data_IF_791463793889
#
_entry.id   IF_791463793889
#
_cell.length_a   1.000
_cell.length_b   1.000
_cell.length_c   1.000
_cell.angle_alpha   90.00
_cell.angle_beta   90.00
_cell.angle_gamma   90.00
#
_symmetry.space_group_name_H-M   'P 1'
#
loop_
_entity.id
_entity.type
_entity.pdbx_description
1 polymer ?
#
# COMPACT_ATOMS: atom_id res chain seq x y z
N UNK A 1 23.55 -18.16 -6.26
CA UNK A 1 22.00 -18.26 -5.12
C UNK A 1 20.94 -17.38 -6.20
N UNK A 2 19.67 -18.15 -6.40
CA UNK A 2 18.59 -17.09 -6.58
C UNK A 2 17.79 -16.83 -6.03
N UNK A 3 16.63 -15.75 -5.83
CA UNK A 3 15.82 -15.86 -5.17
C UNK A 3 14.78 -15.46 -6.00
N UNK A 4 13.71 -16.16 -5.23
CA UNK A 4 12.14 -16.06 -6.27
C UNK A 4 11.43 -15.12 -5.46
N UNK A 5 10.86 -14.23 -6.11
CA UNK A 5 10.37 -13.05 -5.56
C UNK A 5 8.61 -13.30 -6.01
N UNK A 6 7.57 -13.38 -4.81
CA UNK A 6 6.62 -13.68 -5.47
C UNK A 6 5.50 -12.68 -5.03
N UNK A 7 4.42 -11.78 -5.14
CA UNK A 7 3.99 -10.72 -4.48
C UNK A 7 3.71 -8.92 -5.31
N UNK A 8 2.72 -8.70 -4.40
CA UNK A 8 2.84 -6.92 -4.77
C UNK A 8 3.78 -5.98 -4.58
N UNK A 9 3.28 -4.84 -4.54
CA UNK A 9 4.34 -4.03 -4.23
C UNK A 9 4.43 -3.78 -2.64
N UNK A 10 3.26 -3.85 -1.88
CA UNK A 10 3.55 -3.88 -0.31
C UNK A 10 3.78 -5.15 0.29
N UNK A 11 4.47 -6.61 -0.28
CA UNK A 11 5.51 -7.61 -0.12
C UNK A 11 6.48 -7.16 -0.80
N UNK A 12 7.02 -6.25 -1.56
CA UNK A 12 8.83 -5.88 -2.15
C UNK A 12 9.17 -5.16 -0.77
N UNK A 13 7.83 -3.70 -0.77
CA UNK A 13 8.65 -2.85 0.52
C UNK A 13 8.50 -3.34 1.85
N UNK A 14 8.17 -4.70 2.19
CA UNK A 14 8.31 -5.54 3.39
C UNK A 14 9.87 -6.06 3.14
N UNK A 15 10.18 -6.76 2.49
CA UNK A 15 11.36 -7.39 1.85
C UNK A 15 12.64 -6.07 1.50
N UNK A 16 12.48 -5.14 1.53
CA UNK A 16 13.22 -4.23 0.79
C UNK A 16 14.64 -3.96 0.76
N UNK A 17 14.49 -4.01 2.46
CA UNK A 17 15.87 -4.15 3.23
C UNK A 17 16.66 -5.61 2.85
N UNK A 18 15.90 -6.54 2.68
CA UNK A 18 16.86 -7.45 2.65
C UNK A 18 17.12 -8.04 0.53
N UNK A 19 16.19 -7.15 -0.08
CA UNK A 19 16.29 -7.11 -1.86
C UNK A 19 17.76 -5.92 -1.77
N UNK A 20 17.89 -5.01 -0.76
CA UNK A 20 19.00 -3.99 -1.17
C UNK A 20 20.25 -4.54 -0.82
N UNK A 21 20.26 -5.70 0.22
CA UNK A 21 21.67 -5.99 0.99
C UNK A 21 21.77 -7.24 0.19
N UNK A 22 21.02 -8.17 -0.92
CA UNK A 22 20.87 -8.93 -1.67
C UNK A 22 21.13 -8.49 -3.14
N UNK A 23 21.49 -7.22 -3.61
CA UNK A 23 21.17 -6.61 -4.79
C UNK A 23 22.47 -6.83 -5.90
N UNK A 24 23.43 -7.27 -5.66
CA UNK A 24 24.40 -8.28 -6.58
C UNK A 24 23.87 -9.69 -6.99
N UNK A 25 22.83 -10.05 -6.18
CA UNK A 25 22.15 -11.70 -6.79
C UNK A 25 21.29 -11.51 -7.61
N UNK A 26 21.06 -12.58 -8.43
CA UNK A 26 19.52 -12.72 -9.31
C UNK A 26 18.87 -12.85 -8.61
N UNK A 27 17.29 -12.25 -9.16
CA UNK A 27 16.49 -12.12 -8.69
C UNK A 27 15.14 -12.68 -9.69
N UNK A 28 14.57 -13.72 -9.19
CA UNK A 28 12.95 -14.02 -9.92
C UNK A 28 12.34 -13.73 -9.52
N UNK A 29 11.31 -12.44 -10.47
CA UNK A 29 10.24 -11.74 -9.97
C UNK A 29 8.84 -12.01 -10.37
N UNK A 30 8.04 -12.63 -9.70
CA UNK A 30 6.80 -13.07 -10.44
C UNK A 30 5.77 -11.92 -9.50
N UNK A 31 4.72 -10.96 -10.41
CA UNK A 31 4.22 -10.09 -9.77
C UNK A 31 3.12 -9.37 -10.85
N UNK A 32 1.79 -9.15 -10.28
CA UNK A 32 0.80 -8.35 -11.21
C UNK A 32 1.38 -6.97 -10.99
N UNK A 33 2.18 -6.07 -10.51
CA UNK A 33 2.74 -5.11 -9.90
C UNK A 33 3.91 -4.74 -11.11
N UNK A 34 3.20 -3.81 -12.65
CA UNK A 34 3.56 -3.50 -13.73
C UNK A 34 4.63 -2.84 -13.61
N UNK A 35 5.49 -1.95 -12.25
CA UNK A 35 6.54 -1.27 -12.50
C UNK A 35 7.83 -1.29 -11.34
N UNK A 36 7.46 -3.37 -11.39
CA UNK A 36 8.44 -3.86 -10.48
C UNK A 36 9.80 -3.69 -10.98
N UNK A 37 10.19 -3.56 -12.34
CA UNK A 37 11.53 -3.15 -12.71
C UNK A 37 12.23 -2.14 -12.09
N UNK A 38 11.49 -1.40 -12.12
CA UNK A 38 11.86 0.41 -11.67
C UNK A 38 11.98 0.44 -10.49
N UNK A 39 11.24 -1.00 -9.29
CA UNK A 39 11.13 -0.47 -8.06
C UNK A 39 12.69 -1.51 -7.63
N UNK A 40 12.43 -2.43 -8.25
CA UNK A 40 13.83 -3.26 -8.21
C UNK A 40 15.10 -2.51 -8.63
N UNK A 41 15.06 -1.75 -9.86
CA UNK A 41 16.27 -0.44 -10.07
C UNK A 41 16.74 0.17 -8.73
N UNK A 42 15.39 1.14 -8.45
CA UNK A 42 15.74 1.69 -7.18
C UNK A 42 16.49 1.41 -5.78
N UNK A 43 16.66 0.08 -5.82
CA UNK A 43 17.10 -0.75 -4.95
C UNK A 43 18.43 -1.32 -5.32
N UNK A 44 18.91 -0.81 -6.66
CA UNK A 44 19.83 -1.35 -6.82
C UNK A 44 20.57 -2.62 -7.35
N UNK A 45 19.01 -3.28 -7.80
CA UNK A 45 19.51 -4.57 -8.33
C UNK A 45 19.13 -4.80 -9.78
N UNK A 46 20.21 -4.98 -10.29
CA UNK A 46 20.27 -4.83 -11.74
C UNK A 46 20.01 -6.53 -12.92
N UNK A 47 20.30 -7.61 -11.81
CA UNK A 47 19.48 -9.15 -12.49
C UNK A 47 18.29 -9.71 -11.64
N UNK A 48 17.82 -9.36 -12.24
CA UNK A 48 16.27 -9.52 -12.25
C UNK A 48 15.61 -10.05 -13.77
N UNK A 49 15.23 -11.52 -13.69
CA UNK A 49 13.87 -11.96 -14.63
C UNK A 49 12.42 -11.70 -13.93
N UNK A 50 11.79 -10.61 -14.65
CA UNK A 50 10.56 -10.07 -14.62
C UNK A 50 9.24 -11.67 -15.32
N UNK A 51 8.15 -11.66 -14.63
CA UNK A 51 7.33 -12.71 -14.91
C UNK A 51 5.71 -12.24 -14.12
N UNK A 52 5.27 -11.69 -15.29
CA UNK A 52 4.37 -10.86 -14.78
C UNK A 52 2.69 -11.82 -15.18
N UNK A 53 1.60 -11.50 -14.23
CA UNK A 53 0.70 -12.16 -14.11
C UNK A 53 -0.64 -10.96 -14.35
N UNK A 54 -1.42 -11.55 -14.74
CA UNK A 54 -2.91 -10.70 -14.69
C UNK A 54 -4.08 -10.63 -13.57
N UNK A 55 -3.87 -12.24 -13.39
CA UNK A 55 -4.96 -12.85 -11.96
C UNK A 55 -4.14 -13.99 -11.33
N UNK A 56 -5.22 -14.73 -10.58
CA UNK A 56 -4.47 -15.87 -9.62
C UNK A 56 -4.17 -17.17 -10.56
N UNK A 57 -5.39 -16.56 -11.41
CA UNK A 57 -5.21 -18.61 -11.62
C UNK A 57 -3.85 -18.75 -13.11
N UNK A 58 -3.66 -17.20 -13.84
CA UNK A 58 -2.40 -17.53 -14.43
C UNK A 58 -1.15 -17.61 -13.71
N UNK A 59 -1.28 -17.03 -12.41
CA UNK A 59 -0.61 -17.24 -11.34
C UNK A 59 0.12 -19.01 -11.31
N UNK A 60 -1.08 -19.14 -11.00
CA UNK A 60 -0.25 -20.54 -10.47
C UNK A 60 0.29 -21.57 -11.65
N UNK A 61 -0.58 -21.55 -12.85
CA UNK A 61 0.19 -21.85 -14.08
C UNK A 61 1.50 -21.78 -14.41
N UNK A 62 1.85 -20.86 -13.89
CA UNK A 62 3.26 -20.17 -14.01
C UNK A 62 3.98 -20.52 -13.61
N UNK A 63 3.73 -21.15 -12.57
CA UNK A 63 5.15 -20.82 -11.11
C UNK A 63 5.75 -21.98 -11.61
N UNK A 64 5.03 -23.23 -11.94
CA UNK A 64 6.11 -24.74 -11.97
C UNK A 64 6.82 -24.47 -13.31
N UNK A 65 6.13 -23.67 -14.09
CA UNK A 65 7.34 -23.01 -15.60
C UNK A 65 8.51 -22.41 -15.16
N UNK A 66 7.91 -21.82 -14.37
CA UNK A 66 9.20 -20.79 -13.82
C UNK A 66 10.10 -21.40 -13.22
N UNK A 67 9.46 -22.19 -12.23
CA UNK A 67 10.71 -23.15 -11.31
C UNK A 67 11.37 -24.08 -12.37
N UNK A 68 10.72 -24.54 -13.28
CA UNK A 68 11.29 -25.35 -14.11
C UNK A 68 12.77 -25.03 -14.85
N UNK A 69 12.31 -23.50 -15.40
CA UNK A 69 13.05 -23.08 -16.07
C UNK A 69 14.94 -22.30 -15.11
N UNK A 70 14.21 -22.33 -13.87
CA UNK A 70 14.93 -21.78 -12.72
C UNK A 70 15.95 -22.78 -11.87
N UNK A 71 15.36 -23.70 -11.90
CA UNK A 71 15.80 -25.01 -11.10
C UNK A 71 15.73 -24.75 -9.71
N UNK A 72 15.00 -26.12 -9.18
CA UNK A 72 14.41 -25.92 -7.84
C UNK A 72 15.05 -25.89 -7.19
N UNK A 73 16.49 -26.29 -6.48
CA UNK A 73 17.17 -26.17 -5.54
C UNK A 73 17.87 -24.78 -5.55
N UNK A 74 17.66 -23.92 -5.98
CA UNK A 74 18.20 -22.56 -5.99
C UNK A 74 17.52 -21.74 -5.74
N UNK A 75 16.23 -21.53 -5.26
CA UNK A 75 15.39 -20.22 -5.27
C UNK A 75 14.96 -20.75 -3.86
N UNK A 76 14.94 -19.71 -2.87
CA UNK A 76 14.75 -19.33 -1.69
C UNK A 76 13.16 -18.07 -1.64
N UNK A 77 12.06 -18.90 -1.36
CA UNK A 77 11.09 -17.72 -1.82
C UNK A 77 11.11 -16.45 -0.43
N UNK A 78 10.39 -15.35 -1.24
CA UNK A 78 10.65 -14.32 -0.47
C UNK A 78 9.64 -13.74 0.91
N UNK A 79 8.62 -14.91 0.79
CA UNK A 79 8.03 -15.30 1.76
C UNK A 79 8.48 -15.61 3.07
N UNK A 80 9.84 -16.65 2.56
CA UNK A 80 10.78 -16.75 3.95
C UNK A 80 11.61 -15.77 4.57
N UNK A 81 12.30 -14.72 3.31
CA UNK A 81 13.11 -13.93 3.97
C UNK A 81 12.79 -13.11 4.81
N UNK A 82 14.14 -12.45 5.29
CA UNK A 82 13.69 -11.24 6.49
C UNK A 82 12.92 -10.18 6.13
N UNK A 83 11.61 -9.94 6.79
CA UNK A 83 10.74 -8.87 6.66
C UNK A 83 11.45 -7.30 7.16
N UNK A 84 11.07 -6.50 7.24
CA UNK A 84 12.02 -5.43 8.21
C UNK A 84 10.78 -4.65 8.53
N UNK A 85 10.11 -4.49 9.68
CA UNK A 85 9.12 -3.25 10.21
C UNK A 85 8.99 -1.48 9.43
N UNK A 86 10.58 -1.60 10.24
CA UNK A 86 10.67 0.00 9.81
C UNK A 86 11.62 -0.31 8.54
N UNK A 87 11.46 0.74 7.58
CA UNK A 87 12.56 0.59 6.44
C UNK A 87 12.44 2.54 5.45
N UNK A 88 13.47 3.08 5.65
CA UNK A 88 13.81 4.19 5.04
C UNK A 88 14.24 3.52 3.60
N UNK A 89 13.02 3.36 2.67
CA UNK A 89 13.01 3.05 1.10
C UNK A 89 13.14 4.49 0.39
N UNK A 90 14.02 4.69 -0.26
CA UNK A 90 14.33 5.80 -1.21
C UNK A 90 14.10 5.60 -2.01
N UNK A 91 13.10 5.96 -3.32
CA UNK A 91 12.67 6.20 -4.03
C UNK A 91 13.57 7.42 -5.35
N UNK A 92 13.96 7.16 -6.26
CA UNK A 92 14.00 8.23 -7.26
C UNK A 92 13.63 9.95 -6.70
N UNK A 93 14.68 10.13 -7.35
CA UNK A 93 14.87 12.07 -6.84
C UNK A 93 13.63 12.42 -7.61
N UNK A 94 13.35 12.10 -8.55
CA UNK A 94 12.51 12.29 -9.73
C UNK A 94 10.83 11.92 -8.41
N UNK A 95 10.79 11.59 -8.58
CA UNK A 95 9.71 10.70 -7.76
C UNK A 95 9.57 11.81 -5.83
N UNK A 96 10.69 12.05 -5.57
CA UNK A 96 10.78 12.97 -4.37
C UNK A 96 10.55 14.34 -4.72
N UNK A 97 11.04 14.68 -6.24
CA UNK A 97 10.71 16.33 -6.52
C UNK A 97 8.87 16.56 -6.85
N UNK A 98 8.53 15.49 -7.49
CA UNK A 98 7.14 15.29 -7.85
C UNK A 98 6.19 15.64 -6.57
N UNK A 99 6.86 14.30 -5.54
CA UNK A 99 5.95 14.23 -4.46
C UNK A 99 5.97 16.11 -3.96
N UNK A 100 7.04 16.32 -3.97
CA UNK A 100 7.40 17.82 -3.48
C UNK A 100 6.34 18.96 -3.75
N UNK A 101 6.62 18.79 -5.54
CA UNK A 101 6.06 19.95 -5.85
C UNK A 101 4.14 19.62 -5.62
N UNK A 102 3.95 18.58 -5.59
CA UNK A 102 2.73 18.19 -5.51
C UNK A 102 1.98 18.69 -3.91
N UNK A 103 3.17 18.22 -2.75
CA UNK A 103 2.44 18.92 -1.62
C UNK A 103 2.43 20.37 -1.21
N UNK A 104 3.48 21.21 -2.71
CA UNK A 104 2.98 22.48 -2.27
C UNK A 104 1.94 22.97 -2.95
N UNK A 105 1.17 22.24 -3.60
CA UNK A 105 -0.29 22.54 -4.26
C UNK A 105 -1.16 23.56 -3.34
N UNK A 106 -1.21 23.08 -1.65
CA UNK A 106 -1.91 23.36 -0.46
C UNK A 106 -1.45 24.67 -0.54
N UNK A 107 -2.49 25.82 -0.26
CA UNK A 107 -2.14 27.40 0.37
C UNK A 107 -1.44 28.01 1.43
N UNK A 108 -1.31 26.71 2.04
CA UNK A 108 -1.50 27.59 3.75
C UNK A 108 0.05 25.85 4.22
N UNK A 109 -0.51 26.03 5.48
CA UNK A 109 0.90 25.53 5.72
C UNK A 109 0.17 24.21 7.01
N UNK A 110 -1.50 23.76 7.18
CA UNK A 110 -1.98 23.00 7.90
C UNK A 110 -1.11 21.57 7.78
N UNK A 111 -1.25 21.19 8.63
CA UNK A 111 -0.87 19.51 8.62
C UNK A 111 -1.64 18.65 7.43
N UNK A 112 -0.78 17.73 6.43
CA UNK A 112 -1.48 17.01 5.45
C UNK A 112 -1.87 15.67 6.21
N UNK A 113 -3.26 15.27 5.57
CA UNK A 113 -4.00 13.94 6.28
C UNK A 113 -3.61 13.03 5.25
N UNK A 114 -2.70 11.86 4.56
CA UNK A 114 -3.18 11.08 3.67
C UNK A 114 -4.42 10.41 3.95
N UNK A 115 -5.13 10.04 2.86
CA UNK A 115 -6.46 8.76 3.06
C UNK A 115 -6.03 8.10 1.64
N UNK A 116 -5.64 6.37 1.92
CA UNK A 116 -6.15 5.56 0.71
C UNK A 116 -7.66 4.76 1.00
N UNK A 117 -8.56 5.07 0.71
CA UNK A 117 -9.81 4.28 1.01
C UNK A 117 -9.80 3.00 0.40
N UNK A 118 -9.01 2.76 -0.50
CA UNK A 118 -9.11 1.08 -1.18
C UNK A 118 -8.13 0.42 -1.34
N UNK A 119 -8.46 -0.69 -1.01
CA UNK A 119 -7.69 -1.89 -1.34
C UNK A 119 -7.46 -2.74 -2.41
N UNK A 120 -6.04 -3.74 -2.43
CA UNK A 120 -5.45 -3.82 -3.42
C UNK A 120 -5.86 -4.90 -4.27
N UNK A 121 -7.52 -5.63 -3.55
CA UNK A 121 -8.42 -6.35 -4.20
C UNK A 121 -10.08 -6.21 -4.23
N UNK A 122 -9.95 -4.89 -3.88
CA UNK A 122 -11.59 -3.67 -4.11
C UNK A 122 -11.59 -4.46 -5.64
N UNK A 123 -13.02 -5.14 -5.80
CA UNK A 123 -14.07 -5.19 -6.56
C UNK A 123 -15.06 -5.03 -6.28
N UNK A 124 -16.26 -4.62 -6.91
CA UNK A 124 -17.53 -3.75 -6.76
C UNK A 124 -18.45 -5.56 -6.34
N UNK A 125 -17.52 -6.32 -7.37
CA UNK A 125 -18.21 -8.07 -7.18
C UNK A 125 -17.80 -8.34 -5.89
N UNK A 126 -16.27 -8.56 -4.73
CA UNK A 126 -16.38 -8.54 -4.03
C UNK A 126 -16.77 -8.03 -2.33
N UNK A 127 -17.36 -6.81 -2.88
CA UNK A 127 -18.22 -6.16 -1.75
C UNK A 127 -19.62 -6.61 -2.16
N UNK A 128 -20.16 -6.65 -3.33
CA UNK A 128 -21.35 -7.95 -3.48
C UNK A 128 -21.89 -8.86 -3.03
N UNK A 129 -20.42 -9.61 -2.90
CA UNK A 129 -20.70 -11.34 -2.95
C UNK A 129 -20.58 -11.42 -1.15
N UNK A 130 -20.21 -10.70 -0.47
CA UNK A 130 -20.44 -10.90 0.88
C UNK A 130 -20.31 -9.40 1.57
N UNK A 131 -21.32 -8.60 1.45
CA UNK A 131 -22.12 -7.68 1.42
C UNK A 131 -21.16 -7.06 2.93
N UNK A 132 -19.95 -6.97 2.67
CA UNK A 132 -18.57 -6.05 3.52
C UNK A 132 -17.37 -5.34 2.77
N UNK A 133 -17.40 -4.37 2.94
CA UNK A 133 -16.35 -3.49 2.42
C UNK A 133 -14.64 -3.95 2.94
N UNK A 134 -14.63 -5.30 2.63
CA UNK A 134 -13.38 -5.89 3.50
C UNK A 134 -11.97 -5.02 2.79
N UNK A 135 -11.86 -3.89 2.23
CA UNK A 135 -10.89 -3.22 2.05
C UNK A 135 -11.13 -1.91 1.11
N UNK A 136 -12.65 -1.32 1.63
CA UNK A 136 -13.29 -0.23 1.38
C UNK A 136 -13.20 1.07 2.36
N UNK A 137 -13.53 1.90 2.47
CA UNK A 137 -13.96 3.01 3.36
C UNK A 137 -14.93 3.98 2.28
N UNK A 138 -16.13 3.77 2.29
CA UNK A 138 -16.99 4.33 1.72
C UNK A 138 -16.39 6.29 1.61
N UNK A 139 -17.24 7.03 0.19
CA UNK A 139 -16.77 8.22 0.31
C UNK A 139 -17.71 9.27 1.30
N UNK A 140 -18.80 8.65 1.58
CA UNK A 140 -19.59 9.65 2.78
C UNK A 140 -19.32 10.05 3.71
N UNK A 141 -18.28 8.76 4.63
CA UNK A 141 -17.62 8.46 5.35
C UNK A 141 -16.68 9.07 5.43
N UNK A 142 -15.50 9.45 4.59
CA UNK A 142 -14.53 10.34 4.30
C UNK A 142 -14.92 11.84 4.60
N UNK A 143 -15.78 11.44 3.47
CA UNK A 143 -16.81 13.29 3.42
C UNK A 143 -17.01 13.91 4.94
N UNK A 144 -17.17 13.36 5.99
CA UNK A 144 -17.59 13.18 7.48
C UNK A 144 -16.76 13.52 8.25
N UNK A 145 -15.50 13.19 7.89
CA UNK A 145 -14.04 13.75 8.51
C UNK A 145 -13.18 14.43 8.06
N UNK A 146 -13.57 14.95 6.96
CA UNK A 146 -13.09 15.87 6.63
C UNK A 146 -13.63 17.36 6.90
N UNK A 147 -12.31 18.27 7.40
CA UNK A 147 -12.30 19.58 8.39
C UNK A 147 -11.82 20.21 8.13
N UNK A 148 -11.48 22.06 8.17
CA UNK A 148 -10.77 22.65 7.35
C UNK A 148 -9.63 23.67 7.68
N UNK A 149 -9.21 22.50 9.46
CA UNK A 149 -8.21 22.69 10.04
C UNK A 149 -6.76 21.84 9.27
N UNK A 150 -6.99 20.73 8.42
CA UNK A 150 -6.18 19.62 7.48
C UNK A 150 -5.91 20.13 5.86
N UNK A 151 -5.39 19.40 5.58
CA UNK A 151 -5.33 19.71 4.08
C UNK A 151 -4.93 17.61 3.79
N UNK A 152 -6.23 17.28 3.13
CA UNK A 152 -6.31 16.02 2.36
C UNK A 152 -5.68 15.69 1.03
N UNK A 153 -4.80 14.52 1.26
CA UNK A 153 -4.65 13.83 0.16
C UNK A 153 -5.26 12.89 -0.30
N UNK A 154 -6.13 12.68 -1.33
CA UNK A 154 -7.04 11.07 -1.72
C UNK A 154 -5.66 10.55 -2.24
N UNK A 155 -5.30 8.99 -1.70
CA UNK A 155 -4.76 8.48 -2.54
C UNK A 155 -5.45 7.47 -3.24
N UNK A 156 -5.53 7.11 -4.90
CA UNK A 156 -6.34 6.14 -5.59
C UNK A 156 -5.24 6.18 -7.10
N UNK A 157 -5.55 4.70 -7.87
CA UNK A 157 -5.30 5.33 -9.17
C UNK A 157 -6.71 6.08 -9.81
N UNK A 158 -6.38 6.31 -11.10
CA UNK A 158 -7.59 7.38 -12.06
C UNK A 158 -8.53 6.24 -11.86
N UNK A 159 -9.13 5.14 -12.18
CA UNK A 159 -10.35 4.25 -11.85
C UNK A 159 -10.80 4.20 -10.97
N UNK A 160 -10.25 4.63 -9.67
CA UNK A 160 -10.21 4.31 -8.23
C UNK A 160 -10.92 5.73 -8.18
N UNK A 161 -10.64 6.92 -8.00
CA UNK A 161 -10.84 7.91 -8.07
C UNK A 161 -12.02 8.62 -8.55
N UNK A 162 -12.53 8.55 -10.51
CA UNK A 162 -13.00 8.86 -10.79
C UNK A 162 -14.33 8.11 -10.13
N UNK A 163 -14.85 7.43 -9.85
CA UNK A 163 -16.60 7.10 -9.18
C UNK A 163 -16.15 7.49 -7.61
N UNK A 164 -15.24 8.01 -6.76
CA UNK A 164 -15.30 8.14 -5.55
C UNK A 164 -15.70 9.67 -5.13
N UNK A 165 -16.57 9.68 -4.68
CA UNK A 165 -17.28 11.06 -5.17
C UNK A 165 -16.95 11.79 -3.30
N UNK A 166 -15.79 11.61 -2.85
CA UNK A 166 -15.05 12.79 -2.24
C UNK A 166 -14.61 14.10 -3.17
N UNK A 167 -15.57 15.10 -2.99
CA UNK A 167 -15.15 16.51 -3.79
C UNK A 167 -13.62 17.19 -3.49
N UNK A 168 -13.06 17.47 -4.68
CA UNK A 168 -11.82 17.94 -4.46
C UNK A 168 -12.34 19.45 -3.99
N UNK A 169 -11.33 20.52 -3.03
CA UNK A 169 -11.14 21.41 -2.75
C UNK A 169 -9.73 22.07 -2.76
N UNK A 170 -9.74 23.85 -1.62
CA UNK A 170 -8.43 23.79 -1.71
C UNK A 170 -7.67 23.43 -0.72
N UNK A 171 -8.64 22.65 0.31
CA UNK A 171 -7.64 21.70 0.89
C UNK A 171 -7.91 20.02 0.97
N UNK A 172 -8.93 19.66 -0.22
CA UNK A 172 -8.35 18.59 -0.71
C UNK A 172 -8.03 18.06 -2.22
N UNK A 173 -7.10 16.82 -2.05
CA UNK A 173 -6.68 16.82 -3.50
C UNK A 173 -7.19 15.16 -3.46
N UNK A 174 -7.29 14.98 -4.71
CA UNK A 174 -6.92 13.65 -5.22
C UNK A 174 -5.34 13.48 -6.22
N UNK A 175 -4.90 12.31 -5.50
CA UNK A 175 -3.14 12.43 -6.56
C UNK A 175 -3.60 11.53 -8.41
N UNK A 176 -2.77 12.43 -8.85
CA UNK A 176 -2.44 12.43 -10.44
C UNK A 176 -1.18 11.69 -10.64
N UNK A 177 -0.38 11.46 -9.79
CA UNK A 177 1.05 11.21 -9.61
C UNK A 177 1.06 9.69 -10.08
N UNK A 178 2.19 9.24 -10.36
CA UNK A 178 2.65 8.17 -10.43
C UNK A 178 2.95 7.20 -8.64
N UNK A 179 2.81 5.83 -8.73
CA UNK A 179 3.20 5.31 -7.55
C UNK A 179 3.97 5.68 -6.78
N UNK A 180 5.29 5.51 -7.34
CA UNK A 180 6.56 5.66 -6.60
C UNK A 180 6.66 7.47 -5.91
N UNK A 181 5.81 8.12 -6.49
CA UNK A 181 5.91 9.63 -6.04
C UNK A 181 4.66 10.13 -5.01
N UNK A 182 3.32 8.97 -5.23
CA UNK A 182 2.50 8.30 -4.12
C UNK A 182 3.20 8.46 -3.18
N UNK A 183 3.58 7.02 -3.21
CA UNK A 183 4.61 6.42 -1.44
C UNK A 183 5.45 7.82 -1.18
N UNK A 184 6.19 8.35 -1.63
CA UNK A 184 6.99 9.65 -0.93
C UNK A 184 6.06 10.80 -0.71
N UNK A 185 4.79 10.93 -0.99
CA UNK A 185 3.29 11.74 -0.62
C UNK A 185 3.53 11.21 0.44
N UNK A 186 3.22 10.09 0.94
CA UNK A 186 3.12 9.59 1.98
C UNK A 186 3.81 9.53 3.06
N UNK A 187 5.46 9.63 3.21
CA UNK A 187 6.28 10.21 3.74
C UNK A 187 6.08 11.74 4.41
N UNK A 188 5.05 12.70 3.72
CA UNK A 188 4.74 13.93 3.89
C UNK A 188 3.76 14.16 4.94
N UNK A 189 3.04 13.10 5.16
CA UNK A 189 1.61 13.42 5.61
C UNK A 189 1.79 13.53 7.30
N UNK A 190 1.20 13.95 7.88
CA UNK A 190 1.25 14.09 9.37
C UNK A 190 0.63 13.14 9.93
N UNK A 191 -0.37 12.59 9.60
CA UNK A 191 -1.58 11.33 10.12
C UNK A 191 -1.76 10.49 7.83
N UNK A 192 -2.12 9.27 8.55
CA UNK A 192 -2.58 8.46 7.24
C UNK A 192 -3.72 7.55 7.83
N UNK A 193 -4.84 7.62 6.82
CA UNK A 193 -5.90 7.13 7.18
C UNK A 193 -5.87 6.03 5.67
N UNK A 194 -6.27 4.41 6.07
CA UNK A 194 -6.49 4.23 5.21
C UNK A 194 -6.92 2.29 5.57
N UNK A 195 -7.24 1.91 4.35
CA UNK A 195 -7.34 0.18 4.21
C UNK A 195 -6.21 -0.80 3.94
N UNK A 196 -6.69 -1.51 4.22
CA UNK A 196 -5.16 -3.12 3.94
C UNK A 196 -4.77 -2.30 2.87
N UNK A 197 -3.91 -1.94 2.60
CA UNK A 197 -3.04 -1.38 1.37
C UNK A 197 -1.74 -1.77 1.35
N UNK A 198 -0.71 -1.58 0.33
CA UNK A 198 0.67 -0.58 0.49
C UNK A 198 0.87 0.60 0.91
N UNK A 199 -0.19 1.90 0.38
CA UNK A 199 0.32 2.78 1.55
C UNK A 199 0.25 2.78 2.61
N UNK A 200 -0.75 1.74 3.49
CA UNK A 200 -1.31 1.43 4.87
C UNK A 200 0.61 1.14 5.15
N UNK A 201 1.09 -0.03 4.20
CA UNK A 201 2.22 -0.44 4.62
C UNK A 201 3.44 0.65 4.89
N UNK A 202 2.97 1.25 3.56
CA UNK A 202 4.23 2.15 3.55
C UNK A 202 4.31 3.14 4.36
N UNK A 203 3.37 3.89 5.19
CA UNK A 203 2.68 4.96 6.56
C UNK A 203 3.22 4.45 7.49
N UNK A 204 3.19 3.00 7.59
CA UNK A 204 3.35 2.62 9.18
C UNK A 204 5.06 2.15 9.14
N UNK A 205 5.69 1.46 7.84
CA UNK A 205 6.95 1.64 7.56
C UNK A 205 7.84 2.85 7.89
N UNK A 206 7.40 3.80 7.43
CA UNK A 206 7.96 5.10 7.51
C UNK A 206 7.54 5.87 9.03
N UNK A 207 6.91 5.42 10.18
CA UNK A 207 6.40 5.93 11.36
C UNK A 207 5.20 6.97 10.91
N UNK A 208 5.00 6.98 9.89
CA UNK A 208 3.74 7.72 10.18
C UNK A 208 2.67 7.30 10.98
N UNK A 209 1.64 8.65 11.89
CA UNK A 209 0.61 7.94 12.47
C UNK A 209 -0.51 6.99 11.63
N UNK A 210 -0.59 6.01 11.82
CA UNK A 210 -1.67 5.35 10.86
C UNK A 210 -3.24 4.91 11.55
N UNK A 211 -4.43 5.31 11.09
CA UNK A 211 -5.49 4.61 11.14
C UNK A 211 -6.05 3.83 10.23
N UNK A 212 -5.88 2.70 10.69
CA UNK A 212 -6.40 1.72 9.64
C UNK A 212 -7.66 0.50 9.82
N UNK A 213 -8.38 0.94 8.59
CA UNK A 213 -9.87 -0.10 8.98
C UNK A 213 -9.69 -1.07 8.01
N UNK A 214 -9.77 -2.73 9.18
CA UNK A 214 -9.58 -3.77 8.31
C UNK A 214 -11.12 -4.49 8.54
N UNK A 215 -11.22 -5.00 7.63
CA UNK A 215 -12.78 -5.91 7.34
C UNK A 215 -12.51 -7.43 8.20
N UNK A 216 -13.75 -8.16 8.12
CA UNK A 216 -13.30 -9.23 8.73
C UNK A 216 -12.29 -10.65 7.85
N UNK A 217 -12.16 -10.30 6.30
CA UNK A 217 -11.23 -10.96 5.47
C UNK A 217 -10.12 -10.99 5.55
N UNK A 218 -9.41 -9.84 6.35
CA UNK A 218 -7.87 -9.42 6.49
C UNK A 218 -7.43 -10.08 7.61
N UNK A 219 -7.56 -10.98 7.64
CA UNK A 219 -7.36 -12.01 9.18
C UNK A 219 -5.85 -13.40 8.32
N UNK A 220 -5.70 -12.74 7.45
CA UNK A 220 -4.25 -13.59 7.15
C UNK A 220 -3.62 -13.09 8.29
N UNK A 221 -2.93 -14.65 8.78
CA UNK A 221 -2.11 -14.77 9.41
C UNK A 221 -0.86 -13.93 9.68
N UNK A 222 -0.53 -14.14 8.49
CA UNK A 222 0.69 -12.57 7.98
C UNK A 222 0.53 -11.33 7.93
N UNK A 223 -0.21 -11.04 7.60
CA UNK A 223 -0.68 -9.86 7.93
C UNK A 223 -0.31 -9.09 9.44
N UNK A 224 -1.46 -10.04 10.07
CA UNK A 224 -1.76 -9.74 11.25
C UNK A 224 0.00 -9.44 12.51
N UNK A 225 1.06 -10.47 12.15
CA UNK A 225 2.01 -9.77 12.41
C UNK A 225 2.57 -8.86 12.75
N UNK A 226 2.48 -8.00 10.90
CA UNK A 226 2.70 -6.56 11.06
C UNK A 226 2.00 -5.80 11.69
N UNK A 227 0.49 -5.96 11.54
CA UNK A 227 -0.14 -4.84 12.02
C UNK A 227 -0.15 -4.41 13.67
N UNK A 228 0.34 -6.05 14.56
CA UNK A 228 0.20 -6.59 16.05
C UNK A 228 1.33 -5.65 16.53
N UNK A 229 2.62 -5.51 15.63
CA UNK A 229 3.59 -5.08 15.83
C UNK A 229 3.55 -3.25 15.64
N UNK A 230 2.89 -3.03 14.52
CA UNK A 230 3.08 -1.44 14.29
C UNK A 230 1.99 -0.65 16.00
N UNK A 231 0.93 -2.19 16.12
CA UNK A 231 -0.04 -1.46 17.00
C UNK A 231 0.73 -1.05 18.29
N UNK A 232 1.52 -2.10 18.80
CA UNK A 232 2.66 -2.19 19.97
C UNK A 232 3.23 -1.21 20.09
N UNK A 233 3.93 -0.40 18.94
CA UNK A 233 4.84 0.16 18.88
C UNK A 233 3.99 2.05 18.90
N UNK A 234 2.32 1.52 19.19
CA UNK A 234 1.73 3.26 18.59
C UNK A 234 1.70 4.08 17.41
N UNK A 235 2.14 3.43 16.43
CA UNK A 235 2.42 3.94 14.96
C UNK A 235 1.02 3.26 14.42
N UNK A 236 0.31 2.18 14.36
CA UNK A 236 -0.93 2.42 14.00
C UNK A 236 -1.98 2.00 15.21
N UNK A 237 -3.38 2.70 14.85
CA UNK A 237 -4.39 2.30 15.22
C UNK A 237 -5.28 1.39 14.28
N UNK A 238 -6.03 0.34 14.54
CA UNK A 238 -6.57 -0.72 13.90
C UNK A 238 -7.93 -0.23 14.45
N UNK A 239 -9.38 -0.12 13.38
CA UNK A 239 -10.52 -0.36 13.27
C UNK A 239 -11.05 -1.64 12.34
N UNK A 240 -11.36 -2.81 13.64
CA UNK A 240 -12.11 -3.87 12.53
C UNK A 240 -13.55 -3.88 12.46
N UNK A 241 -13.85 -3.68 11.12
CA UNK A 241 -14.90 -3.39 10.14
C UNK A 241 -15.68 -4.66 10.21
N UNK A 242 -16.84 -4.91 10.93
CA UNK A 242 -17.77 -6.22 10.82
C UNK A 242 -19.01 -5.73 9.75
N UNK A 243 -19.70 -4.27 10.08
CA UNK A 243 -20.63 -3.95 9.68
C UNK A 243 -20.88 -2.27 9.37
N UNK A 244 -20.57 -1.85 8.04
CA UNK A 244 -21.21 0.02 8.01
C UNK A 244 -21.87 0.21 8.40
N UNK A 245 -23.46 -0.65 8.44
CA UNK A 245 -23.89 0.20 9.10
C UNK A 245 -24.43 0.12 10.39
N UNK A 246 -24.05 -1.12 10.94
CA UNK A 246 -23.94 -0.80 12.25
C UNK A 246 -23.26 -0.54 13.45
N UNK A 247 -21.48 -0.35 12.66
CA UNK A 247 -20.69 0.51 12.83
C UNK A 247 -19.97 2.33 12.81
N UNK A 248 -21.33 2.31 11.83
CA UNK A 248 -20.96 3.91 11.25
C UNK A 248 -20.16 4.78 11.95
N UNK A 249 -20.79 5.21 12.96
CA UNK A 249 -20.88 6.75 14.20
C UNK A 249 -19.18 5.99 14.29
N UNK A 250 -19.25 4.68 15.30
CA UNK A 250 -17.86 4.60 15.64
C UNK A 250 -16.58 4.76 14.86
N UNK A 251 -17.00 4.18 13.76
CA UNK A 251 -16.17 4.18 12.05
C UNK A 251 -15.69 5.60 12.24
N UNK A 252 -16.49 6.81 11.69
CA UNK A 252 -16.22 7.98 11.61
C UNK A 252 -15.55 8.55 12.95
N UNK A 253 -15.99 8.17 14.25
CA UNK A 253 -15.09 8.80 15.79
C UNK A 253 -13.90 8.18 15.35
N UNK A 254 -13.94 7.02 15.18
CA UNK A 254 -12.36 6.46 14.51
C UNK A 254 -11.67 7.41 13.66
N UNK A 255 -12.04 7.35 12.51
CA UNK A 255 -11.34 8.00 11.58
C UNK A 255 -11.03 9.74 12.04
N UNK A 256 -11.73 10.45 12.70
CA UNK A 256 -11.80 11.76 12.97
C UNK A 256 -10.24 12.27 13.70
N UNK A 257 -9.76 13.29 12.93
CA UNK A 257 -8.70 13.49 13.40
C UNK A 257 -8.47 14.57 14.74
#
# INVERSE_FOLDING_TARGET
MKFYVRGGLGDFLQCSWFIKNNSTKEFIVHTHFKQAELFFKNLGVENCHFYYFDNTEDHDSQVDKIVENHGENSTTNIRECPRSFYSDIDFSQAAKDEAKVFSQRFDNSNPIIGIHPFGSNFSSDTYSKFGLPAKYIPSDIVNEVIKDDFNYIIFGSESELENYNVKQSKNVMHTNVDVQSCLELVKLCSSFIGTDSVFKTMSSMNRVPTKCVLGDFTDVIRDQYFINQYEKDGVMKVFRLKSIKDQRVDLVDFLAV
#
